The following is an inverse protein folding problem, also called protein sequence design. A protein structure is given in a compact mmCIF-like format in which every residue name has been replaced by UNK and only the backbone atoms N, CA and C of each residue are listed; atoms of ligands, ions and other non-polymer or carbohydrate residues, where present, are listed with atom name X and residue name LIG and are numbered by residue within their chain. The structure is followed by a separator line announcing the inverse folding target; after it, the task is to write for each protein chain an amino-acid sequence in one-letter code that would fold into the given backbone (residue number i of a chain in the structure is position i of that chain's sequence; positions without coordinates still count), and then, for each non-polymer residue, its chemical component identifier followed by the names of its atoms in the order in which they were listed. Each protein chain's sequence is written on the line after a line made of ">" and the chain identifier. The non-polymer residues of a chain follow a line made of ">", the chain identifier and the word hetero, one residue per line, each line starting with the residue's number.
data_IF_110621334480
#
_entry.id   IF_110621334480
#
_cell.length_a   1.000
_cell.length_b   1.000
_cell.length_c   1.000
_cell.angle_alpha   90.00
_cell.angle_beta   90.00
_cell.angle_gamma   90.00
#
_symmetry.space_group_name_H-M   'P 1'
#
loop_
_entity.id
_entity.type
_entity.pdbx_description
1 polymer ?
#
# COMPACT_ATOMS: atom_id res chain seq x y z
N UNK A 1 -19.04 -2.51 0.69
CA UNK A 1 -17.58 -3.33 1.35
C UNK A 1 -16.84 -2.84 2.15
N UNK A 2 -16.37 -3.06 2.99
CA UNK A 2 -15.12 -1.99 3.82
C UNK A 2 -13.68 -3.20 3.15
N UNK A 3 -12.44 -2.79 2.30
CA UNK A 3 -11.46 -3.23 2.28
C UNK A 3 -10.62 -2.36 3.53
N UNK A 4 -9.70 -2.88 4.49
CA UNK A 4 -9.14 -2.49 4.88
C UNK A 4 -7.56 -2.13 4.17
N UNK A 5 -6.85 -0.75 4.44
CA UNK A 5 -5.66 -0.79 3.72
C UNK A 5 -4.78 -0.87 4.87
N UNK A 6 -3.62 -1.70 4.35
CA UNK A 6 -2.47 -2.57 5.55
C UNK A 6 -1.09 -1.97 4.76
N UNK A 7 -0.22 -1.48 5.41
CA UNK A 7 1.40 -0.86 5.06
C UNK A 7 2.18 -2.80 4.82
N UNK A 8 2.57 -3.09 3.59
CA UNK A 8 2.71 -4.32 3.41
C UNK A 8 3.78 -4.68 4.14
N UNK A 9 5.58 -3.58 4.38
CA UNK A 9 6.52 -3.83 5.20
C UNK A 9 6.37 -3.70 6.44
N UNK A 10 5.18 -3.02 7.43
CA UNK A 10 5.26 -3.01 8.73
C UNK A 10 4.09 -3.15 9.37
N UNK A 11 3.02 -3.68 8.33
CA UNK A 11 1.92 -4.11 9.27
C UNK A 11 0.96 -3.28 9.70
N UNK A 12 0.72 -1.76 9.42
CA UNK A 12 0.57 -0.74 10.26
C UNK A 12 -0.97 -0.89 9.44
N UNK A 13 -2.06 -0.67 9.51
CA UNK A 13 -3.58 -0.20 9.27
C UNK A 13 -2.86 1.13 9.07
N UNK A 14 -3.65 1.45 7.62
CA UNK A 14 -3.19 3.01 6.73
C UNK A 14 -4.39 3.49 6.40
N UNK A 15 -5.56 3.18 6.28
CA UNK A 15 -6.60 3.37 5.59
C UNK A 15 -8.04 2.37 6.04
N UNK A 16 -9.18 2.97 5.26
CA UNK A 16 -10.20 2.12 4.66
C UNK A 16 -10.71 2.36 3.20
N UNK A 17 -11.05 1.86 2.78
CA UNK A 17 -11.40 1.90 1.46
C UNK A 17 -12.59 1.71 1.11
N UNK A 18 -13.77 2.13 0.23
CA UNK A 18 -15.15 1.24 -0.08
C UNK A 18 -14.27 0.16 -1.70
N UNK A 19 -15.39 -0.68 -1.06
CA UNK A 19 -15.17 -1.90 -2.64
C UNK A 19 -15.42 -0.83 -3.60
N UNK A 20 -16.07 -0.14 -3.78
CA UNK A 20 -16.91 0.46 -5.07
C UNK A 20 -15.78 1.69 -5.35
N UNK A 21 -14.80 1.97 -4.07
CA UNK A 21 -13.78 3.44 -4.76
C UNK A 21 -12.62 2.52 -5.46
N UNK A 22 -12.19 1.08 -5.50
CA UNK A 22 -11.27 0.55 -5.46
C UNK A 22 -11.14 0.69 -7.51
N UNK A 23 -13.02 0.86 -8.17
CA UNK A 23 -12.82 1.21 -9.32
C UNK A 23 -12.52 3.01 -9.90
N UNK A 24 -12.75 3.93 -8.75
CA UNK A 24 -11.75 5.05 -9.20
C UNK A 24 -10.54 5.61 -9.40
N UNK A 25 -10.89 6.38 -9.94
CA UNK A 25 -9.38 6.52 -10.67
C UNK A 25 -7.73 7.25 -9.88
N UNK A 26 -8.68 7.36 -8.36
CA UNK A 26 -8.02 7.97 -7.14
C UNK A 26 -7.42 7.28 -5.95
N UNK A 27 -7.20 5.50 -6.52
CA UNK A 27 -6.52 4.72 -5.28
C UNK A 27 -4.88 4.50 -5.60
N UNK A 28 -4.41 5.21 -4.21
CA UNK A 28 -2.80 4.95 -4.04
C UNK A 28 -2.82 3.81 -4.55
N UNK A 29 -1.50 3.78 -4.98
CA UNK A 29 -1.20 2.29 -5.81
C UNK A 29 -0.92 1.04 -4.35
N UNK A 30 -2.02 0.27 -5.15
CA UNK A 30 -2.04 -0.93 -4.37
C UNK A 30 -1.61 -1.90 -4.89
N UNK A 31 -0.67 -2.59 -4.01
CA UNK A 31 0.13 -3.96 -4.70
C UNK A 31 -0.51 -5.11 -4.92
N UNK A 32 -1.42 -5.53 -3.50
CA UNK A 32 -2.17 -6.44 -3.94
C UNK A 32 -2.99 -6.50 -3.13
N UNK A 33 -4.42 -6.97 -3.19
CA UNK A 33 -4.93 -7.46 -2.88
C UNK A 33 -5.77 -8.68 -2.05
N UNK A 34 -5.83 -9.55 -0.79
CA UNK A 34 -6.15 -10.63 -0.46
C UNK A 34 -7.23 -10.44 0.68
N UNK A 35 -8.53 -11.06 -0.35
CA UNK A 35 -10.05 -10.80 0.70
C UNK A 35 -10.47 -9.55 0.57
N UNK A 36 -10.35 -8.93 2.00
CA UNK A 36 -11.06 -7.63 2.48
C UNK A 36 -10.01 -6.86 3.09
N UNK A 37 -8.55 -7.36 2.51
CA UNK A 37 -7.32 -6.49 2.69
C UNK A 37 -6.57 -5.93 1.87
N UNK A 38 -6.20 -4.93 1.27
CA UNK A 38 -5.33 -3.95 0.59
C UNK A 38 -4.26 -4.00 0.64
N UNK A 39 -3.47 -4.19 0.07
CA UNK A 39 -1.74 -3.73 1.10
C UNK A 39 -1.42 -2.76 -0.34
N UNK A 40 -0.48 -2.03 0.61
CA UNK A 40 0.09 -1.06 0.16
C UNK A 40 1.43 -0.37 0.81
N UNK A 41 2.73 0.56 0.34
CA UNK A 41 3.42 1.47 1.45
C UNK A 41 2.91 2.38 1.78
N UNK A 42 2.61 2.74 3.30
CA UNK A 42 2.93 4.09 4.11
C UNK A 42 3.96 4.60 3.75
N UNK A 43 3.45 6.06 3.97
CA UNK A 43 4.74 7.02 3.48
C UNK A 43 6.08 6.79 4.14
N UNK A 44 6.08 6.31 5.25
CA UNK A 44 7.34 6.30 6.45
C UNK A 44 8.09 5.05 5.44
N UNK A 45 7.55 3.51 4.99
CA UNK A 45 8.32 2.81 4.33
C UNK A 45 8.49 2.79 3.06
N UNK A 46 7.64 4.05 2.23
CA UNK A 46 8.03 4.59 1.33
C UNK A 46 9.13 5.10 0.88
N UNK A 47 9.10 5.98 1.66
CA UNK A 47 10.42 7.21 2.36
C UNK A 47 11.56 6.04 2.55
N UNK A 48 11.54 5.42 3.11
CA UNK A 48 12.81 4.74 3.41
C UNK A 48 13.53 3.52 2.57
N UNK A 49 12.48 2.78 1.64
CA UNK A 49 12.43 2.25 0.48
C UNK A 49 13.55 3.70 -0.93
N UNK A 50 12.64 4.49 -0.63
CA UNK A 50 13.48 5.64 -1.56
C UNK A 50 14.45 6.39 -1.60
N UNK A 51 14.95 5.97 0.20
CA UNK A 51 16.56 6.64 0.79
C UNK A 51 17.33 5.61 0.85
N UNK A 52 17.14 4.57 0.64
CA UNK A 52 18.20 3.45 0.29
C UNK A 52 18.55 3.67 -1.15
N UNK A 53 19.86 4.36 -0.98
CA UNK A 53 20.33 4.06 -2.54
C UNK A 53 19.95 2.52 -3.15
N UNK A 54 19.60 2.65 -3.96
CA UNK A 54 19.53 0.96 -5.12
C UNK A 54 21.21 0.78 -4.71
N UNK A 55 21.37 -0.26 -4.53
CA UNK A 55 22.65 -1.08 -4.91
C UNK A 55 22.75 -1.58 -5.67
N UNK A 56 22.74 -1.54 -6.65
CA UNK A 56 23.23 -1.70 -7.87
C UNK A 56 23.84 -2.87 -7.73
N UNK A 57 23.90 -3.63 -7.64
CA UNK A 57 24.94 -4.95 -7.76
C UNK A 57 24.80 -4.72 -9.26
N UNK A 58 26.71 -4.80 -9.13
CA UNK A 58 27.05 -4.36 -10.51
C UNK A 58 26.23 -4.64 -11.78
#
# INVERSE_FOLDING_TARGET
>A
MKILKVCHACDRIIGEIELDDLTSHNVDPIMDIVGNVAYALCPLCLQEMEMEPRNVYH
#
